data_IF_993419755055
#
_entry.id   IF_993419755055
#
_cell.length_a   1.000
_cell.length_b   1.000
_cell.length_c   1.000
_cell.angle_alpha   90.00
_cell.angle_beta   90.00
_cell.angle_gamma   90.00
#
_symmetry.space_group_name_H-M   'P 1'
#
loop_
_entity.id
_entity.type
_entity.pdbx_description
1 polymer ?
#
# COMPACT_ATOMS: atom_id res chain seq x y z
N UNK A 1 10.13 11.47 -12.00
CA UNK A 1 11.05 12.11 -11.20
C UNK A 1 10.91 13.45 -11.66
N UNK A 2 10.81 13.77 -12.91
CA UNK A 2 11.12 15.10 -13.30
C UNK A 2 9.72 16.11 -12.83
N UNK A 3 8.15 15.28 -12.66
CA UNK A 3 7.33 15.86 -12.63
C UNK A 3 7.09 15.99 -11.48
N UNK A 4 7.50 15.56 -10.31
CA UNK A 4 7.83 14.96 -9.20
C UNK A 4 8.82 16.69 -8.74
N UNK A 5 9.60 16.86 -9.12
CA UNK A 5 10.75 18.18 -9.16
C UNK A 5 10.07 19.31 -9.60
N UNK A 6 9.23 18.92 -10.21
CA UNK A 6 8.74 20.50 -11.48
C UNK A 6 7.63 20.95 -10.21
N UNK A 7 6.70 20.24 -9.53
CA UNK A 7 5.42 20.40 -9.07
C UNK A 7 5.27 19.52 -7.60
N UNK A 8 6.44 19.99 -6.52
CA UNK A 8 5.95 19.27 -4.94
C UNK A 8 4.70 20.11 -4.65
N UNK A 9 3.73 19.36 -4.42
CA UNK A 9 2.32 19.40 -3.98
C UNK A 9 2.70 19.49 -2.35
N UNK A 10 2.98 20.41 -1.72
CA UNK A 10 3.27 20.15 -0.28
C UNK A 10 2.11 20.21 0.84
N UNK A 11 1.29 20.49 0.20
CA UNK A 11 -0.02 20.92 1.06
C UNK A 11 -1.26 19.83 0.48
N UNK A 12 -1.53 18.82 0.79
CA UNK A 12 -2.46 17.63 0.17
C UNK A 12 -3.78 17.59 0.68
N UNK A 13 -4.01 18.06 1.52
CA UNK A 13 -5.84 17.63 2.42
C UNK A 13 -5.86 18.96 1.58
N UNK A 14 -5.62 20.07 1.80
CA UNK A 14 -6.28 21.30 0.72
C UNK A 14 -6.37 21.54 -0.05
N UNK A 15 -5.55 20.71 -1.24
CA UNK A 15 -5.67 20.59 -2.52
C UNK A 15 -6.70 19.98 -2.94
N UNK A 16 -6.61 18.48 -2.60
CA UNK A 16 -7.48 17.44 -2.45
C UNK A 16 -9.27 17.83 -2.00
N UNK A 17 -9.12 18.23 -0.76
CA UNK A 17 -10.33 18.18 -0.08
C UNK A 17 -11.47 19.58 -0.87
N UNK A 18 -10.36 21.07 -1.07
CA UNK A 18 -11.58 21.62 -2.35
C UNK A 18 -11.84 21.49 -3.68
N UNK A 19 -11.38 19.89 -4.09
CA UNK A 19 -11.76 19.55 -4.91
C UNK A 19 -12.81 18.51 -5.15
N UNK A 20 -13.47 18.09 -3.77
CA UNK A 20 -14.12 16.81 -3.19
C UNK A 20 -13.42 15.58 -3.71
N UNK A 21 -12.22 15.31 -3.90
CA UNK A 21 -11.21 14.10 -3.93
C UNK A 21 -10.92 13.20 -2.99
N UNK A 22 -10.78 13.88 -2.05
CA UNK A 22 -10.03 13.60 -0.61
C UNK A 22 -11.30 13.53 0.82
N UNK A 23 -11.05 12.73 1.44
CA UNK A 23 -11.97 13.43 2.84
C UNK A 23 -10.90 12.99 4.14
N UNK A 24 -9.64 12.33 3.97
CA UNK A 24 -8.45 12.37 4.68
C UNK A 24 -7.26 12.39 4.38
N UNK A 25 -5.69 12.55 4.97
CA UNK A 25 -4.57 13.00 4.37
C UNK A 25 -4.00 11.43 3.66
N UNK A 26 -4.43 10.14 3.75
CA UNK A 26 -4.70 9.14 3.17
C UNK A 26 -5.36 8.83 1.86
N UNK A 27 -6.48 9.37 1.88
CA UNK A 27 -7.10 9.89 0.12
C UNK A 27 -6.28 10.72 -0.37
N UNK A 28 -5.94 12.01 0.26
CA UNK A 28 -5.11 13.04 -0.41
C UNK A 28 -3.78 12.56 -0.74
N UNK A 29 -2.96 11.19 -0.14
CA UNK A 29 -1.87 11.10 -1.06
C UNK A 29 -2.22 9.89 -2.21
N UNK A 30 -3.38 8.94 -2.21
CA UNK A 30 -3.74 7.86 -3.08
C UNK A 30 -3.95 9.17 -4.33
N UNK A 31 -4.84 10.20 -4.32
CA UNK A 31 -5.56 11.08 -5.37
C UNK A 31 -3.75 11.63 -5.77
N UNK A 32 -2.67 12.09 -5.32
CA UNK A 32 -1.67 12.80 -5.13
C UNK A 32 -0.57 12.05 -5.99
N UNK A 33 -0.72 10.17 -6.01
CA UNK A 33 -0.07 9.28 -6.50
C UNK A 33 -0.83 9.35 -8.04
N UNK A 34 -2.10 8.97 -7.81
CA UNK A 34 -2.56 9.10 -9.27
C UNK A 34 -2.55 10.42 -9.98
N UNK A 35 -2.09 11.59 -9.76
CA UNK A 35 -1.85 12.18 -10.56
C UNK A 35 -0.47 12.63 -10.49
N UNK A 36 0.92 12.09 -10.02
CA UNK A 36 1.97 11.99 -10.64
C UNK A 36 2.22 11.26 -11.34
N UNK A 37 1.63 10.17 -11.77
CA UNK A 37 1.75 9.08 -12.31
C UNK A 37 1.12 9.39 -13.77
N UNK A 38 -0.08 9.58 -14.04
CA UNK A 38 -1.03 10.38 -15.26
C UNK A 38 -0.30 11.49 -15.48
N UNK A 39 0.47 12.52 -14.74
CA UNK A 39 0.53 13.73 -15.10
C UNK A 39 -0.44 14.64 -14.75
N UNK A 40 -1.44 15.02 -14.19
CA UNK A 40 -3.04 15.30 -14.14
C UNK A 40 -2.92 16.40 -12.84
N UNK A 41 -1.78 17.24 -12.14
CA UNK A 41 -1.48 18.80 -11.33
C UNK A 41 -2.15 19.44 -11.55
N UNK A 42 -2.42 19.59 -13.06
CA UNK A 42 -2.80 20.85 -13.61
C UNK A 42 -4.29 20.77 -14.63
N UNK A 43 -4.72 19.58 -14.85
CA UNK A 43 -5.54 19.44 -15.49
C UNK A 43 -7.18 19.70 -14.60
N UNK A 44 -8.18 20.06 -15.53
CA UNK A 44 -9.73 19.89 -15.38
C UNK A 44 -10.06 18.55 -14.67
N UNK A 45 -11.30 18.04 -14.71
CA UNK A 45 -11.28 16.59 -14.02
C UNK A 45 -11.50 15.90 -15.04
N UNK A 46 -12.75 16.71 -16.35
CA UNK A 46 -12.51 15.57 -17.41
C UNK A 46 -11.24 14.99 -18.12
N UNK A 47 -9.95 16.27 -18.31
CA UNK A 47 -8.80 15.87 -18.70
C UNK A 47 -8.23 14.96 -17.86
N UNK A 48 -8.22 15.21 -16.86
CA UNK A 48 -7.52 14.09 -15.63
C UNK A 48 -8.65 12.92 -15.64
N UNK A 49 -9.75 12.60 -15.78
CA UNK A 49 -10.20 11.29 -16.13
C UNK A 49 -9.71 10.48 -17.45
N UNK A 50 -9.40 11.44 -18.02
CA UNK A 50 -9.14 10.71 -19.38
C UNK A 50 -7.86 10.29 -19.35
N UNK A 51 -6.87 11.32 -18.82
CA UNK A 51 -5.46 10.77 -18.47
C UNK A 51 -5.01 9.63 -17.92
N UNK A 52 -6.13 9.75 -16.42
CA UNK A 52 -5.81 8.55 -15.60
C UNK A 52 -6.21 7.13 -16.03
N UNK A 53 -7.72 7.42 -17.23
CA UNK A 53 -8.06 5.97 -18.22
C UNK A 53 -6.94 5.73 -18.68
N UNK A 54 -6.53 6.79 -19.24
CA UNK A 54 -5.36 5.81 -19.95
C UNK A 54 -3.71 5.41 -19.48
N UNK A 55 -3.73 5.80 -18.71
CA UNK A 55 -3.09 5.43 -17.76
C UNK A 55 -2.75 4.45 -16.79
N UNK A 56 -4.32 4.37 -15.66
CA UNK A 56 -4.37 2.93 -14.83
C UNK A 56 -5.57 2.35 -16.04
N UNK A 57 -5.34 1.00 -15.44
CA UNK A 57 -6.50 -0.30 -15.53
C UNK A 57 -7.30 -0.36 -14.51
N UNK A 58 -6.74 -0.10 -13.25
CA UNK A 58 -7.57 0.02 -12.30
C UNK A 58 -7.08 0.88 -10.92
N UNK A 59 -8.13 1.66 -10.59
CA UNK A 59 -8.22 2.80 -9.93
C UNK A 59 -8.14 2.97 -7.96
N UNK A 60 -8.44 1.24 -7.41
CA UNK A 60 -8.56 1.18 -6.54
C UNK A 60 -9.97 1.55 -5.75
N UNK A 61 -9.89 0.17 -4.01
CA UNK A 61 -11.29 0.53 -3.32
C UNK A 61 -10.76 1.07 -2.20
N UNK A 62 -11.65 0.85 -1.15
CA UNK A 62 -11.27 1.37 0.30
C UNK A 62 -11.17 0.23 1.09
N UNK A 63 -11.33 -1.12 -0.17
CA UNK A 63 -11.30 -2.39 1.30
C UNK A 63 -10.46 -3.37 1.11
N UNK A 64 -9.86 -3.47 -0.91
CA UNK A 64 -9.00 -4.43 -1.17
C UNK A 64 -7.91 -4.05 -1.64
N UNK A 65 -6.58 -4.50 -1.63
CA UNK A 65 -5.54 -4.23 -2.78
C UNK A 65 -5.54 -4.16 -4.13
N UNK A 66 -4.55 -3.70 -4.89
CA UNK A 66 -4.12 -2.53 -4.95
C UNK A 66 -4.83 -0.98 -4.90
N UNK A 67 -4.16 -0.06 -4.16
CA UNK A 67 -4.65 1.25 -4.92
C UNK A 67 -4.86 1.86 -5.87
N UNK A 68 -4.08 1.42 -6.91
CA UNK A 68 -4.15 1.59 -8.42
C UNK A 68 -3.49 0.08 -9.11
N UNK A 69 -3.60 0.21 -10.48
CA UNK A 69 -2.75 -0.19 -11.03
C UNK A 69 -2.20 0.21 -12.47
N UNK A 70 -1.42 0.25 -12.63
CA UNK A 70 -1.07 0.80 -14.50
C UNK A 70 -0.96 -0.48 -15.18
N UNK A 71 -1.85 0.41 -16.24
CA UNK A 71 -2.01 -1.02 -17.56
C UNK A 71 -0.64 -1.16 -18.27
N UNK A 72 -0.83 -2.52 -18.41
CA UNK A 72 0.60 -3.31 -18.65
C UNK A 72 1.43 -3.01 -17.73
N UNK A 73 1.52 -2.63 -16.39
CA UNK A 73 2.51 -2.14 -15.61
C UNK A 73 2.10 -2.85 -14.48
N UNK A 74 2.90 -2.45 -13.34
CA UNK A 74 3.05 -2.49 -11.85
C UNK A 74 1.48 -1.96 -10.93
N UNK A 75 1.48 -2.79 -10.07
CA UNK A 75 0.16 -2.68 -8.87
C UNK A 75 1.23 -1.26 -8.28
N UNK A 76 0.14 -0.56 -7.22
CA UNK A 76 0.63 0.35 -6.20
C UNK A 76 -0.12 0.65 -5.21
N UNK A 77 0.58 0.92 -4.16
CA UNK A 77 0.01 0.47 -2.74
C UNK A 77 0.67 1.82 -2.23
N UNK A 78 -0.26 2.52 -1.53
CA UNK A 78 -0.11 3.92 -1.22
C UNK A 78 0.11 3.91 0.40
N UNK A 79 1.53 4.37 1.17
CA UNK A 79 0.86 4.30 2.80
C UNK A 79 0.97 5.76 3.37
N UNK A 80 0.63 6.30 3.98
CA UNK A 80 0.75 7.70 4.61
C UNK A 80 0.91 6.94 6.40
N UNK A 81 2.14 7.85 6.63
CA UNK A 81 3.02 7.57 7.77
C UNK A 81 2.76 9.42 8.66
N UNK A 82 2.87 9.81 9.82
CA UNK A 82 2.66 10.85 10.20
C UNK A 82 4.07 11.13 10.86
N UNK A 83 4.83 10.54 11.43
CA UNK A 83 5.85 10.54 12.10
C UNK A 83 7.20 10.40 10.74
N UNK A 84 8.68 10.83 10.93
CA UNK A 84 9.39 10.48 10.08
C UNK A 84 9.85 8.95 10.62
N UNK A 85 10.06 8.10 11.08
CA UNK A 85 10.55 7.00 11.54
C UNK A 85 9.68 5.89 12.13
N UNK A 86 8.31 6.38 12.02
CA UNK A 86 6.95 5.27 12.20
C UNK A 86 7.08 4.13 11.40
N UNK A 87 7.04 2.87 11.44
CA UNK A 87 6.96 1.94 10.50
C UNK A 87 5.70 1.75 10.23
N UNK A 88 5.28 1.25 8.75
CA UNK A 88 3.70 1.06 8.38
C UNK A 88 2.95 -0.22 9.19
N UNK A 89 1.90 0.56 9.40
CA UNK A 89 0.63 -0.53 9.55
C UNK A 89 -0.18 -1.01 8.74
N UNK A 90 0.37 -2.39 8.20
CA UNK A 90 -0.57 -3.31 7.46
C UNK A 90 -2.02 -3.88 7.76
N UNK A 91 -2.15 -3.81 9.02
CA UNK A 91 -3.35 -4.25 9.46
C UNK A 91 -3.24 -5.82 9.80
N UNK A 92 -3.77 -6.75 8.98
CA UNK A 92 -4.06 -8.32 8.77
C UNK A 92 -3.69 -8.92 7.68
N UNK A 93 -3.10 -8.01 6.85
CA UNK A 93 -2.43 -8.53 5.60
C UNK A 93 -0.91 -8.33 5.55
N UNK A 94 -0.26 -9.19 5.32
CA UNK A 94 1.02 -9.30 5.25
C UNK A 94 1.91 -8.33 3.91
N UNK A 95 2.91 -7.25 4.41
CA UNK A 95 3.10 -6.80 2.85
C UNK A 95 3.44 -7.84 1.29
N UNK A 96 3.50 -7.60 0.70
CA UNK A 96 3.83 -7.97 -0.84
C UNK A 96 4.40 -7.64 -1.74
N UNK A 97 5.15 -8.59 -2.09
CA UNK A 97 6.21 -7.83 -3.44
C UNK A 97 5.87 -8.12 -4.89
N UNK A 98 4.85 -9.12 -4.41
CA UNK A 98 3.56 -9.24 -6.01
C UNK A 98 2.27 -9.42 -5.83
N UNK A 99 1.45 -9.35 -7.04
CA UNK A 99 0.13 -9.44 -6.16
C UNK A 99 -0.41 -10.39 -7.76
N UNK A 100 -1.06 -11.13 -7.21
CA UNK A 100 -1.65 -12.16 -8.54
C UNK A 100 -2.91 -11.76 -8.73
N UNK A 101 -3.36 -12.13 -10.04
CA UNK A 101 -4.95 -12.50 -10.44
C UNK A 101 -5.48 -12.98 -9.34
N UNK A 102 -5.36 -14.30 -9.44
CA UNK A 102 -6.38 -15.17 -8.60
C UNK A 102 -6.03 -14.95 -6.84
N UNK A 103 -5.71 -14.30 -6.65
CA UNK A 103 -5.58 -13.86 -5.12
C UNK A 103 -7.13 -13.64 -4.66
N UNK A 104 -7.02 -14.62 -3.50
CA UNK A 104 -8.49 -14.00 -3.15
C UNK A 104 -8.75 -12.56 -2.58
N UNK A 105 -7.69 -11.89 -2.12
CA UNK A 105 -7.59 -10.51 -1.25
C UNK A 105 -7.75 -9.54 -2.35
N UNK A 106 -7.81 -9.25 -3.38
CA UNK A 106 -8.23 -8.86 -4.37
C UNK A 106 -10.00 -8.94 -4.94
N UNK A 107 -10.45 -7.09 -5.36
CA UNK A 107 -11.88 -7.31 -5.58
C UNK A 107 -11.77 -7.81 -7.21
N UNK A 108 -13.27 -7.89 -7.85
CA UNK A 108 -13.58 -8.84 -9.16
C UNK A 108 -13.09 -7.32 -9.99
N UNK A 109 -13.35 -6.38 -9.82
CA UNK A 109 -12.97 -5.42 -10.64
C UNK A 109 -11.69 -5.39 -10.39
N UNK A 110 -10.73 -5.31 -9.40
CA UNK A 110 -9.08 -5.54 -9.91
C UNK A 110 -8.86 -6.61 -10.64
N UNK A 111 -9.39 -7.86 -10.64
CA UNK A 111 -8.75 -9.15 -11.52
C UNK A 111 -9.39 -8.78 -12.82
N UNK A 112 -10.32 -8.07 -13.22
CA UNK A 112 -11.17 -7.97 -14.80
C UNK A 112 -10.56 -6.92 -15.48
N UNK A 113 -9.71 -5.78 -14.53
CA UNK A 113 -9.32 -4.88 -14.85
C UNK A 113 -8.80 -4.69 -16.24
N UNK A 114 -7.89 -5.97 -16.17
CA UNK A 114 -7.12 -5.97 -17.88
C UNK A 114 -6.61 -7.30 -17.63
N UNK A 115 -6.16 -8.26 -18.93
CA UNK A 115 -5.60 -9.31 -19.00
C UNK A 115 -4.13 -9.24 -18.21
N UNK A 116 -4.46 -9.85 -16.73
CA UNK A 116 -2.70 -10.13 -16.61
C UNK A 116 -2.93 -11.53 -15.12
N UNK A 117 -1.54 -11.83 -15.38
CA UNK A 117 -1.67 -12.98 -14.32
C UNK A 117 -0.59 -12.15 -12.71
N UNK A 118 0.32 -11.71 -13.13
CA UNK A 118 1.11 -11.02 -12.08
C UNK A 118 1.47 -9.94 -12.04
N UNK A 119 1.79 -8.68 -10.83
CA UNK A 119 2.19 -7.92 -11.18
C UNK A 119 3.45 -7.05 -9.78
N UNK A 120 4.32 -6.80 -10.03
CA UNK A 120 5.51 -6.19 -9.31
C UNK A 120 4.43 -5.33 -8.10
N UNK A 121 4.72 -5.44 -6.79
CA UNK A 121 4.25 -3.88 -6.47
C UNK A 121 4.75 -3.15 -6.17
N UNK A 122 4.28 -1.84 -6.00
CA UNK A 122 4.93 -0.79 -5.72
C UNK A 122 4.84 0.23 -5.09
N UNK A 123 5.07 0.39 -3.57
CA UNK A 123 4.88 0.91 -2.27
C UNK A 123 5.15 2.76 -2.64
N UNK A 124 4.38 3.50 -2.27
CA UNK A 124 4.57 4.55 -2.71
C UNK A 124 4.37 4.76 -1.23
N UNK A 125 5.10 5.62 -0.15
CA UNK A 125 5.60 6.12 0.92
C UNK A 125 5.45 7.70 1.18
N UNK A 126 4.24 8.15 1.71
CA UNK A 126 4.13 9.23 1.94
C UNK A 126 4.53 10.04 3.72
N UNK A 127 5.50 10.77 4.20
CA UNK A 127 5.26 10.96 5.39
C UNK A 127 4.85 12.28 5.43
N UNK A 128 3.65 12.33 6.06
CA UNK A 128 2.71 14.09 6.00
C UNK A 128 2.54 14.80 7.33
N UNK A 129 2.81 15.99 7.44
CA UNK A 129 2.76 16.11 8.79
C UNK A 129 1.61 17.57 8.63
N UNK A 130 1.14 17.46 9.58
CA UNK A 130 0.11 19.06 9.16
C UNK A 130 -0.17 19.42 7.61
N UNK A 131 -0.94 18.10 7.41
CA UNK A 131 -1.26 17.89 5.84
C UNK A 131 -0.41 18.37 4.84
N UNK A 132 0.85 18.16 4.99
CA UNK A 132 2.42 19.10 4.30
C UNK A 132 3.11 17.42 4.00
N UNK A 133 3.13 16.99 2.80
CA UNK A 133 4.19 16.29 2.15
C UNK A 133 5.77 16.33 2.71
N UNK A 134 5.66 16.02 3.52
CA UNK A 134 7.58 16.09 3.93
C UNK A 134 8.63 15.12 3.35
N UNK A 135 8.11 13.91 3.62
CA UNK A 135 9.40 12.97 2.36
C UNK A 135 8.53 11.94 1.92
N UNK A 136 8.89 11.35 0.10
CA UNK A 136 8.06 10.69 -0.58
C UNK A 136 8.95 9.56 -0.85
N UNK A 137 8.72 8.51 -0.59
CA UNK A 137 9.65 6.91 -0.75
C UNK A 137 8.76 6.39 -1.92
N UNK A 138 9.33 5.69 -3.45
CA UNK A 138 9.00 4.72 -4.07
C UNK A 138 9.60 3.86 -4.05
N UNK A 139 9.07 2.56 -3.70
CA UNK A 139 10.20 1.67 -3.81
C UNK A 139 9.36 0.20 -4.17
N UNK A 140 10.34 -0.76 -5.10
CA UNK A 140 9.43 -1.96 -5.35
C UNK A 140 9.39 -3.28 -4.36
N UNK A 141 8.42 -4.01 -4.07
CA UNK A 141 8.42 -4.64 -3.22
C UNK A 141 9.02 -6.09 -2.96
N UNK A 142 9.79 -5.96 -4.17
CA UNK A 142 10.90 -6.84 -4.82
C UNK A 142 11.92 -6.36 -3.69
N UNK A 143 12.39 -5.51 -3.47
CA UNK A 143 13.72 -5.03 -2.62
C UNK A 143 12.87 -4.72 -1.61
N UNK A 144 11.75 -4.98 -1.00
CA UNK A 144 11.37 -4.65 0.52
C UNK A 144 10.53 -4.76 0.99
N UNK A 145 9.63 -6.52 0.38
CA UNK A 145 9.41 -6.91 1.53
C UNK A 145 9.65 -8.87 0.80
N UNK A 146 9.70 -9.80 2.21
CA UNK A 146 10.03 -11.16 1.56
C UNK A 146 9.03 -11.72 0.93
N UNK A 147 9.46 -12.93 0.60
CA UNK A 147 8.19 -13.72 -0.24
C UNK A 147 6.80 -14.07 -0.14
N UNK A 148 5.88 -14.05 -0.45
CA UNK A 148 4.35 -14.75 -0.09
C UNK A 148 4.57 -16.09 0.80
N UNK A 149 5.43 -16.84 0.84
CA UNK A 149 5.91 -17.87 1.53
C UNK A 149 6.13 -17.70 2.70
N UNK A 150 7.27 -17.14 2.90
CA UNK A 150 7.86 -16.54 4.10
C UNK A 150 6.82 -15.81 5.11
N UNK A 151 5.84 -15.21 4.46
CA UNK A 151 4.74 -14.33 5.41
C UNK A 151 3.77 -15.51 5.93
N UNK A 152 3.08 -16.53 4.86
CA UNK A 152 2.11 -17.52 4.61
C UNK A 152 2.58 -18.50 5.67
N UNK A 153 3.62 -18.82 5.87
CA UNK A 153 4.09 -20.07 6.52
C UNK A 153 4.23 -19.88 7.74
N UNK A 154 4.65 -18.56 8.22
CA UNK A 154 4.26 -17.84 9.63
C UNK A 154 3.34 -17.71 10.04
N UNK A 155 2.61 -17.25 9.10
CA UNK A 155 1.12 -16.77 9.73
C UNK A 155 0.44 -18.26 9.97
N UNK A 156 0.52 -19.49 8.96
CA UNK A 156 0.06 -20.78 9.20
C UNK A 156 0.79 -21.34 10.65
N UNK A 157 1.98 -21.39 10.90
CA UNK A 157 2.31 -21.80 12.24
C UNK A 157 1.96 -21.12 13.58
N UNK A 158 1.20 -19.69 13.66
CA UNK A 158 0.75 -18.86 14.52
C UNK A 158 -0.37 -19.64 14.99
N UNK A 159 -1.66 -19.43 13.68
CA UNK A 159 -2.41 -20.01 13.62
C UNK A 159 -2.74 -21.95 14.22
N UNK A 160 -1.80 -22.37 13.68
CA UNK A 160 -1.89 -24.22 14.28
C UNK A 160 -1.35 -23.83 15.65
N UNK A 161 -0.66 -22.70 16.55
CA UNK A 161 -0.30 -22.86 17.88
C UNK A 161 -1.24 -22.39 18.25
N UNK A 162 -1.96 -21.13 17.62
CA UNK A 162 -3.04 -20.92 18.68
C UNK A 162 -4.61 -21.44 18.69
N UNK A 163 -4.68 -22.48 17.47
CA UNK A 163 -5.82 -23.40 17.39
C UNK A 163 -5.51 -24.71 17.97
N UNK A 164 -4.48 -24.75 18.93
CA UNK A 164 -4.17 -26.05 19.58
C UNK A 164 -4.38 -25.58 21.24
N UNK A 165 -4.68 -24.57 21.56
CA UNK A 165 -4.89 -24.18 23.26
C UNK A 165 -6.04 -25.21 23.36
N UNK A 166 -5.68 -26.27 24.22
CA UNK A 166 -6.34 -26.73 25.32
C UNK A 166 -7.61 -26.21 26.08
N UNK A 167 -9.03 -27.03 26.21
CA UNK A 167 -10.15 -26.37 26.58
C UNK A 167 -10.43 -25.41 26.38
N UNK A 168 -10.10 -24.38 24.60
CA UNK A 168 -10.67 -23.47 23.46
C UNK A 168 -12.02 -23.98 23.14
N UNK A 169 -12.84 -23.56 22.40
CA UNK A 169 -13.95 -24.16 21.41
C UNK A 169 -13.69 -23.34 20.15
N UNK A 170 -12.73 -23.40 19.20
CA UNK A 170 -12.30 -22.71 18.29
C UNK A 170 -13.31 -23.33 17.47
N UNK A 171 -13.53 -22.24 16.30
CA UNK A 171 -14.66 -22.49 15.04
C UNK A 171 -13.32 -22.12 13.71
N UNK A 172 -13.72 -22.52 12.48
CA UNK A 172 -12.61 -22.12 11.09
C UNK A 172 -13.01 -20.95 11.48
N UNK A 173 -11.81 -19.88 10.49
CA UNK A 173 -11.90 -18.51 10.60
C UNK A 173 -10.67 -18.53 9.05
N UNK A 174 -10.85 -17.47 8.51
CA UNK A 174 -9.76 -16.62 7.68
C UNK A 174 -8.75 -16.12 8.65
N UNK A 175 -8.85 -15.68 10.24
CA UNK A 175 -8.02 -15.15 10.73
C UNK A 175 -7.10 -16.18 11.55
N UNK A 176 -6.51 -15.64 12.48
CA UNK A 176 -5.52 -16.72 13.31
C UNK A 176 -6.02 -17.64 14.50
N UNK A 177 -7.22 -17.40 14.87
CA UNK A 177 -8.23 -17.94 15.45
C UNK A 177 -9.40 -16.97 16.01
N UNK A 178 -10.67 -17.71 15.81
CA UNK A 178 -11.64 -17.40 16.59
C UNK A 178 -12.37 -18.45 17.68
N UNK A 179 -12.86 -17.78 18.99
CA UNK A 179 -13.26 -18.49 19.88
C UNK A 179 -14.55 -18.16 19.95
N UNK A 180 -15.57 -19.17 20.71
CA UNK A 180 -16.74 -19.35 20.57
C UNK A 180 -16.84 -19.39 21.92
N UNK A 181 -18.24 -19.24 22.54
CA UNK A 181 -18.81 -19.30 23.68
C UNK A 181 -17.99 -19.28 24.55
N UNK A 182 -17.34 -17.73 24.83
CA UNK A 182 -16.44 -17.91 25.70
C UNK A 182 -16.63 -17.24 27.32
N UNK A 183 -18.54 -17.17 27.26
CA UNK A 183 -19.00 -16.75 28.61
C UNK A 183 -19.64 -17.67 28.80
N UNK A 184 -20.35 -17.98 29.71
CA UNK A 184 -21.16 -19.04 30.22
C UNK A 184 -22.62 -19.16 29.72
N UNK A 185 -23.02 -18.08 29.61
CA UNK A 185 -24.06 -17.58 28.23
C UNK A 185 -23.71 -18.09 26.63
N UNK A 186 -22.82 -18.02 26.42
CA UNK A 186 -22.52 -18.82 25.03
C UNK A 186 -22.67 -17.89 23.94
N UNK A 187 -22.56 -16.24 24.18
CA UNK A 187 -23.01 -15.16 23.58
C UNK A 187 -21.96 -14.60 22.88
N UNK A 188 -20.60 -14.43 23.94
CA UNK A 188 -19.55 -13.89 23.54
C UNK A 188 -18.65 -14.59 22.84
N UNK A 189 -17.57 -13.81 21.87
CA UNK A 189 -16.36 -14.66 20.68
C UNK A 189 -15.93 -13.31 20.86
N UNK A 190 -13.92 -14.43 20.70
CA UNK A 190 -12.75 -13.74 20.76
C UNK A 190 -12.40 -13.70 19.09
N UNK A 191 -11.74 -12.98 18.50
CA UNK A 191 -11.33 -13.02 17.09
C UNK A 191 -9.66 -12.94 17.64
N UNK A 192 -8.62 -14.05 17.11
CA UNK A 192 -7.91 -13.23 17.17
C UNK A 192 -6.86 -13.00 15.79
N UNK A 193 -6.32 -11.93 15.80
CA UNK A 193 -6.30 -11.45 14.52
C UNK A 193 -4.58 -11.12 15.09
N UNK A 194 -3.97 -11.59 13.57
CA UNK A 194 -2.25 -10.77 13.47
C UNK A 194 -2.38 -9.15 12.87
N UNK A 195 -1.67 -8.51 13.61
CA UNK A 195 -1.25 -6.90 12.70
C UNK A 195 0.17 -7.46 12.24
N UNK A 196 0.07 -6.84 11.12
CA UNK A 196 1.43 -6.99 9.99
C UNK A 196 1.98 -5.27 10.21
N UNK A 197 3.46 -5.31 10.30
CA UNK A 197 3.98 -3.57 10.73
C UNK A 197 5.02 -4.07 9.76
N UNK A 198 6.00 -3.33 8.76
CA UNK A 198 7.17 -3.07 7.72
C UNK A 198 7.90 -2.03 8.50
N UNK A 199 9.02 -1.28 8.39
CA UNK A 199 9.76 -0.75 8.84
C UNK A 199 9.83 0.12 7.78
N UNK A 200 9.70 1.40 8.03
CA UNK A 200 9.71 2.71 6.66
C UNK A 200 11.21 2.37 6.13
N UNK A 201 10.56 2.52 4.77
CA UNK A 201 11.56 2.53 3.91
C UNK A 201 12.46 3.67 3.62
N UNK A 202 12.36 4.51 4.24
CA UNK A 202 13.43 5.38 4.70
C UNK A 202 14.33 5.17 5.80
N UNK A 203 13.91 4.41 6.74
CA UNK A 203 15.03 3.96 7.37
C UNK A 203 15.27 2.39 7.29
N UNK A 204 15.04 1.70 6.70
CA UNK A 204 15.34 0.33 5.73
C UNK A 204 16.43 0.85 4.94
N UNK A 205 16.32 1.95 3.95
CA UNK A 205 17.11 2.52 2.81
C UNK A 205 17.97 3.52 3.29
N UNK A 206 18.17 3.76 4.66
CA UNK A 206 19.12 4.76 4.79
C UNK A 206 20.45 5.06 4.13
N UNK A 207 21.02 3.87 4.44
CA UNK A 207 22.41 3.87 3.77
C UNK A 207 22.25 4.16 1.96
N UNK A 208 21.35 4.03 1.24
CA UNK A 208 20.87 4.92 -0.07
C UNK A 208 21.26 6.07 0.17
N UNK A 209 20.48 6.38 0.86
CA UNK A 209 19.78 8.13 0.73
C UNK A 209 19.52 8.60 2.39
N UNK A 210 20.44 9.55 2.75
CA UNK A 210 20.00 10.04 4.12
C UNK A 210 19.26 11.44 4.11
N UNK A 211 18.04 11.29 4.72
CA UNK A 211 17.18 12.63 4.24
C UNK A 211 17.64 13.74 5.15
N UNK A 212 17.42 14.72 4.25
CA UNK A 212 18.21 16.21 4.91
C UNK A 212 16.71 16.79 5.50
N UNK A 213 16.72 16.88 6.73
CA UNK A 213 15.69 17.56 7.40
C UNK A 213 15.56 18.84 7.17
N UNK A 214 16.50 19.77 6.88
CA UNK A 214 16.69 21.74 6.67
C UNK A 214 15.75 21.43 5.19
N UNK A 215 15.63 20.65 4.22
CA UNK A 215 14.79 20.70 3.20
C UNK A 215 13.18 20.50 3.49
N UNK A 216 12.69 21.39 2.67
CA UNK A 216 11.23 21.30 2.67
C UNK A 216 10.25 20.42 2.42
N UNK A 217 11.27 19.59 1.50
CA UNK A 217 10.40 18.01 0.65
C UNK A 217 11.90 16.49 0.58
N UNK A 218 11.87 15.66 0.79
CA UNK A 218 12.79 14.23 0.57
C UNK A 218 12.12 13.79 -0.56
N UNK A 219 12.75 13.06 -1.46
CA UNK A 219 12.46 12.56 -2.61
C UNK A 219 13.36 11.15 -2.35
N UNK A 220 12.63 10.10 -2.42
CA UNK A 220 13.42 8.58 -2.94
C UNK A 220 12.89 7.76 -3.51
N UNK A 221 13.21 7.42 -4.58
CA UNK A 221 12.57 6.28 -5.66
C UNK A 221 13.85 5.29 -5.77
N UNK A 222 13.76 4.09 -5.67
CA UNK A 222 14.50 2.73 -6.38
C UNK A 222 13.90 2.16 -6.95
N UNK A 223 14.62 1.27 -7.30
CA UNK A 223 14.49 0.58 -8.60
C UNK A 223 15.83 -0.55 -8.73
N UNK A 224 15.51 -1.65 -9.01
CA UNK A 224 16.57 -2.81 -9.08
C UNK A 224 17.13 -2.91 -10.52
N UNK A 225 18.38 -3.15 -10.58
CA UNK A 225 19.42 -3.31 -11.87
C UNK A 225 18.30 -4.48 -12.61
N UNK A 226 18.15 -5.37 -12.02
CA UNK A 226 16.69 -6.65 -12.97
C UNK A 226 15.55 -5.89 -13.66
N UNK A 227 15.07 -5.23 -12.43
CA UNK A 227 13.47 -4.33 -12.92
C UNK A 227 13.91 -3.10 -13.81
N UNK A 228 15.42 -2.49 -13.62
CA UNK A 228 15.62 -1.26 -14.41
C UNK A 228 15.74 -1.89 -16.05
N UNK A 229 16.73 -2.86 -16.27
CA UNK A 229 16.69 -3.42 -17.34
C UNK A 229 15.73 -4.19 -18.36
N UNK A 230 14.64 -4.79 -17.65
CA UNK A 230 13.08 -4.92 -18.38
C UNK A 230 12.90 -3.60 -18.30
N UNK A 231 12.67 -2.50 -18.15
CA UNK A 231 12.12 -1.56 -18.51
C UNK A 231 12.78 -0.44 -19.59
N UNK A 232 13.93 -0.88 -19.41
CA UNK A 232 15.11 0.73 -20.57
C UNK A 232 16.15 -1.13 -21.49
N UNK A 233 16.15 -2.06 -20.84
CA UNK A 233 16.90 -3.00 -21.85
C UNK A 233 16.24 -3.28 -23.34
#
# INVERSE_FOLDING_TARGET
SIKLVKNPLLMLTREYKSRNRANNAGDALEEYTKDLFAGTFACDEFERLERQSAVFSYLGNNSNPPDAMLKGGDAIEVKKIETNDASLALNSSYPKHTIKSDSPMISEACRDAEDWHEKDMLYVVGVVKENILRHLAIVYGLDYCASETCYSSLKSRIATGVNAIEGVDFSETRELGRVNKVDPLGITYMRVRGMWGIENPWTTFRYVYQRDFRKKFNFMCLINDKKWNRLYG
#
